data_IF_935493809765
#
_entry.id   IF_935493809765
#
_cell.length_a   1.000
_cell.length_b   1.000
_cell.length_c   1.000
_cell.angle_alpha   90.00
_cell.angle_beta   90.00
_cell.angle_gamma   90.00
#
_symmetry.space_group_name_H-M   'P 1'
#
loop_
_entity.id
_entity.type
_entity.pdbx_description
1 polymer ?
#
# COMPACT_ATOMS: atom_id res chain seq x y z
N UNK A 1 -11.19 20.87 0.35
CA UNK A 1 -10.42 21.04 -0.73
C UNK A 1 -8.81 21.34 -0.23
N UNK A 2 -8.44 22.25 0.32
CA UNK A 2 -7.22 22.39 0.23
C UNK A 2 -6.47 21.69 0.54
N UNK A 3 -6.62 20.39 1.75
CA UNK A 3 -6.00 19.30 2.00
C UNK A 3 -5.60 18.18 0.75
N UNK A 4 -6.70 17.97 0.34
CA UNK A 4 -6.70 17.29 -1.01
C UNK A 4 -5.90 17.68 -2.46
N UNK A 5 -5.76 19.40 -2.58
CA UNK A 5 -4.71 19.51 -3.33
C UNK A 5 -3.31 19.41 -2.70
N UNK A 6 -2.98 19.98 -1.59
CA UNK A 6 -2.16 19.67 -0.89
C UNK A 6 -1.49 18.21 -0.77
N UNK A 7 -2.00 17.08 -0.70
CA UNK A 7 -1.70 15.64 -0.98
C UNK A 7 -1.35 15.17 -2.18
N UNK A 8 -2.20 15.73 -3.37
CA UNK A 8 -1.73 15.68 -4.73
C UNK A 8 -0.14 16.53 -4.97
N UNK A 9 -0.29 17.60 -4.91
CA UNK A 9 1.02 18.46 -4.90
C UNK A 9 2.46 17.55 -3.81
N UNK A 10 2.37 16.86 -3.08
CA UNK A 10 3.17 15.96 -2.29
C UNK A 10 3.71 15.09 -2.92
N UNK A 11 2.36 13.85 -3.73
CA UNK A 11 2.66 12.69 -3.93
C UNK A 11 3.43 13.28 -5.91
N UNK A 12 2.90 14.40 -6.19
CA UNK A 12 4.07 15.06 -7.24
C UNK A 12 5.37 15.15 -7.13
N UNK A 13 5.63 15.87 -6.31
CA UNK A 13 6.78 15.98 -5.91
C UNK A 13 7.62 14.86 -5.20
N UNK A 14 6.83 13.71 -4.66
CA UNK A 14 7.51 12.43 -4.19
C UNK A 14 7.57 11.85 -5.63
N UNK A 15 7.10 11.74 -6.05
CA UNK A 15 7.20 10.95 -8.19
C UNK A 15 8.40 11.76 -8.80
N UNK A 16 8.45 12.81 -8.97
CA UNK A 16 9.59 13.33 -9.24
C UNK A 16 10.87 13.26 -8.43
N UNK A 17 10.91 13.29 -7.37
CA UNK A 17 12.15 12.75 -6.33
C UNK A 17 12.43 11.31 -6.43
N UNK A 18 11.76 10.64 -6.59
CA UNK A 18 11.43 8.91 -6.77
C UNK A 18 12.24 8.75 -8.54
N UNK A 19 11.73 9.56 -9.54
CA UNK A 19 12.58 9.48 -10.73
C UNK A 19 14.14 9.99 -10.78
N UNK A 20 14.64 10.84 -9.30
CA UNK A 20 16.14 11.26 -9.54
C UNK A 20 16.64 10.19 -8.42
N UNK A 21 16.04 9.29 -7.97
CA UNK A 21 16.91 8.02 -7.53
C UNK A 21 16.60 8.62 -5.90
N UNK A 22 15.71 9.71 -5.43
CA UNK A 22 15.55 10.31 -3.91
C UNK A 22 14.45 9.23 -3.58
N UNK A 23 15.10 8.20 -3.19
CA UNK A 23 13.69 7.33 -3.00
C UNK A 23 13.49 7.27 -1.17
N UNK A 24 14.22 7.91 -0.38
CA UNK A 24 14.01 8.19 0.97
C UNK A 24 13.09 9.84 1.30
N UNK A 25 13.57 10.51 0.75
CA UNK A 25 12.84 11.56 0.61
C UNK A 25 11.45 11.43 -0.18
N UNK A 26 11.23 10.98 -1.14
CA UNK A 26 10.12 10.46 -1.98
C UNK A 26 8.91 9.88 -0.90
N UNK A 27 9.51 8.78 -0.43
CA UNK A 27 8.97 8.32 0.64
C UNK A 27 8.24 9.42 2.01
N UNK A 28 9.22 10.42 2.77
CA UNK A 28 8.62 11.38 3.29
C UNK A 28 7.33 12.22 2.71
N UNK A 29 7.73 12.45 1.23
CA UNK A 29 6.22 13.28 0.43
C UNK A 29 5.11 12.35 0.47
N UNK A 30 5.43 11.11 0.27
CA UNK A 30 3.87 10.06 0.09
C UNK A 30 3.42 9.92 2.03
N UNK A 31 4.45 9.90 2.78
CA UNK A 31 3.81 9.80 4.50
C UNK A 31 2.92 11.22 4.58
N UNK A 32 3.53 12.33 4.14
CA UNK A 32 2.79 13.89 4.64
C UNK A 32 1.62 13.92 3.95
N UNK A 33 1.46 13.05 2.43
CA UNK A 33 0.13 13.50 2.26
C UNK A 33 -0.61 12.06 2.27
N UNK A 34 -0.30 10.80 2.75
CA UNK A 34 -1.26 10.26 3.54
C UNK A 34 -1.68 10.90 5.31
N UNK A 35 -1.34 11.73 5.49
CA UNK A 35 -0.95 12.25 6.65
C UNK A 35 -1.98 13.21 6.92
N UNK A 36 -2.18 14.06 5.59
CA UNK A 36 -3.48 15.19 5.37
C UNK A 36 -4.68 14.26 4.62
N UNK A 37 -4.49 13.49 4.21
CA UNK A 37 -5.64 12.67 3.38
C UNK A 37 -4.96 10.99 3.94
N UNK A 38 -5.81 10.60 5.24
CA UNK A 38 -5.57 9.27 5.31
C UNK A 38 -6.75 8.44 4.66
N UNK A 39 -7.66 8.39 3.86
CA UNK A 39 -8.73 8.07 3.49
C UNK A 39 -9.06 8.34 1.73
N UNK A 40 -9.76 7.92 1.39
CA UNK A 40 -10.42 7.19 -0.15
C UNK A 40 -8.91 8.18 -1.32
N UNK A 41 -9.55 8.03 -2.36
CA UNK A 41 -8.67 7.93 -3.56
C UNK A 41 -7.52 8.59 -3.59
N UNK A 42 -7.30 9.66 -2.75
CA UNK A 42 -5.58 10.42 -2.56
C UNK A 42 -4.86 9.61 -1.13
N UNK A 43 -5.59 8.80 -0.69
CA UNK A 43 -4.94 7.88 0.26
C UNK A 43 -4.17 6.85 -0.33
N UNK A 44 -5.28 6.13 -1.20
CA UNK A 44 -4.96 4.74 -1.63
C UNK A 44 -3.74 4.98 -3.06
N UNK A 45 -3.96 6.54 -3.55
CA UNK A 45 -2.74 6.73 -5.04
C UNK A 45 -1.66 6.94 -4.07
N UNK A 46 -1.50 7.71 -2.87
CA UNK A 46 -0.41 7.72 -2.13
C UNK A 46 0.53 6.37 -1.51
N UNK A 47 -0.19 5.51 -1.26
CA UNK A 47 -0.06 4.31 -0.87
C UNK A 47 0.63 3.43 -1.42
N UNK A 48 0.09 3.44 -3.06
CA UNK A 48 0.61 2.99 -4.50
C UNK A 48 1.74 3.15 -4.47
N UNK A 49 2.19 4.63 -4.35
CA UNK A 49 3.37 5.21 -5.05
C UNK A 49 4.36 5.03 -3.46
N UNK A 50 4.12 5.15 -2.65
CA UNK A 50 4.65 4.52 -1.29
C UNK A 50 5.08 3.09 -1.45
N UNK A 51 4.25 1.97 -1.81
CA UNK A 51 4.82 0.89 -1.70
C UNK A 51 5.54 0.29 -3.15
N UNK A 52 5.39 0.86 -4.22
CA UNK A 52 6.70 1.16 -5.61
C UNK A 52 7.51 1.61 -5.09
N UNK A 53 8.28 2.87 -4.57
CA UNK A 53 9.18 3.08 -3.93
C UNK A 53 10.01 2.35 -2.91
N UNK A 54 9.31 1.58 -2.15
CA UNK A 54 10.00 0.67 -0.95
C UNK A 54 10.13 -0.82 -2.04
N UNK A 55 9.84 -1.27 -3.19
CA UNK A 55 10.01 -2.34 -4.09
C UNK A 55 11.28 -1.89 -4.61
N UNK A 56 11.44 -0.66 -5.01
CA UNK A 56 12.55 0.16 -6.07
C UNK A 56 13.94 0.24 -5.04
N UNK A 57 13.70 0.54 -3.93
CA UNK A 57 14.77 0.53 -2.38
C UNK A 57 15.11 -1.08 -2.54
N UNK A 58 14.31 -2.07 -2.46
CA UNK A 58 14.41 -3.72 -2.05
C UNK A 58 14.15 -3.51 -1.04
N UNK A 59 13.22 -2.54 0.11
CA UNK A 59 12.63 -2.96 0.98
C UNK A 59 11.14 -3.53 0.69
N UNK A 60 11.29 -4.83 -0.46
CA UNK A 60 9.70 -4.98 -0.06
C UNK A 60 9.21 -5.85 1.05
N UNK A 61 9.72 -6.39 2.24
CA UNK A 61 9.13 -6.79 3.50
C UNK A 61 8.32 -5.35 3.80
N UNK A 62 8.40 -4.41 4.41
CA UNK A 62 8.28 -3.17 4.78
C UNK A 62 6.86 -2.36 3.36
N UNK A 63 6.78 -3.02 2.32
CA UNK A 63 5.62 -2.76 1.05
C UNK A 63 4.69 -3.96 1.65
N UNK A 64 5.28 -4.72 2.02
CA UNK A 64 4.31 -5.98 2.60
C UNK A 64 3.61 -5.64 3.86
N UNK A 65 4.42 -5.37 4.66
CA UNK A 65 3.98 -5.15 6.22
C UNK A 65 2.93 -3.67 5.78
N UNK A 66 3.22 -2.59 5.31
CA UNK A 66 2.44 -1.24 4.93
C UNK A 66 0.97 -1.93 4.41
N UNK A 67 0.84 -2.83 3.24
CA UNK A 67 -0.16 -3.57 2.37
C UNK A 67 -1.03 -4.47 3.47
N UNK A 68 -0.30 -5.11 4.11
CA UNK A 68 -1.00 -5.49 4.96
C UNK A 68 -1.93 -4.69 6.34
N UNK A 69 -1.42 -3.56 6.71
CA UNK A 69 -2.25 -2.64 7.08
C UNK A 69 -2.95 -1.76 6.99
N UNK A 70 -2.75 -1.62 5.79
CA UNK A 70 -3.28 -0.45 4.87
C UNK A 70 -4.47 -1.49 3.93
N UNK A 71 -4.69 -2.28 3.62
CA UNK A 71 -5.54 -3.20 3.37
C UNK A 71 -6.67 -3.79 3.96
N UNK A 72 -6.20 -3.57 6.12
CA UNK A 72 -7.22 -3.93 6.90
C UNK A 72 -8.07 -3.21 7.29
N UNK A 73 -8.14 -1.67 7.11
CA UNK A 73 -8.84 -1.03 6.54
C UNK A 73 -9.73 -0.42 5.61
N UNK A 74 -9.35 -0.91 4.52
CA UNK A 74 -9.98 0.15 3.43
C UNK A 74 -10.69 -1.33 2.83
N UNK A 75 -12.61 -1.23 3.19
CA UNK A 75 -13.00 -1.91 2.40
C UNK A 75 -13.06 -1.70 0.60
N UNK A 76 -12.11 -2.29 0.08
CA UNK A 76 -11.99 -2.35 -1.48
C UNK A 76 -13.02 -3.62 -1.53
N UNK A 77 -13.68 -3.07 -1.88
CA UNK A 77 -15.09 -4.14 -2.90
C UNK A 77 -14.53 -5.28 -3.18
N UNK A 78 -14.59 -6.31 -2.26
CA UNK A 78 -14.35 -7.44 -1.71
C UNK A 78 -15.13 -8.60 -2.95
N UNK A 79 -14.56 -8.48 -4.25
CA UNK A 79 -15.10 -9.49 -5.01
C UNK A 79 -13.59 -10.49 -5.71
N UNK A 80 -13.47 -11.54 -4.44
CA UNK A 80 -12.93 -12.55 -4.86
C UNK A 80 -11.60 -12.53 -4.42
N UNK A 81 -10.61 -13.44 -3.37
CA UNK A 81 -10.25 -14.31 -3.57
C UNK A 81 -9.87 -14.86 -1.77
N UNK A 82 -11.32 -15.48 -1.29
CA UNK A 82 -10.93 -16.36 0.12
C UNK A 82 -11.31 -17.54 -0.85
N UNK A 83 -10.06 -18.23 -1.33
CA UNK A 83 -10.35 -19.70 -2.61
C UNK A 83 -8.63 -19.91 -1.89
N UNK A 84 -8.11 -19.87 -0.90
CA UNK A 84 -7.19 -21.27 -0.28
C UNK A 84 -6.72 -21.45 0.76
N UNK A 85 -7.79 -20.88 1.60
CA UNK A 85 -8.08 -21.56 3.21
C UNK A 85 -8.71 -22.52 3.19
N UNK A 86 -9.86 -23.33 1.96
CA UNK A 86 -10.73 -24.35 2.82
C UNK A 86 -9.85 -26.00 1.48
N UNK A 87 -8.85 -26.02 1.27
CA UNK A 87 -8.43 -27.68 0.78
C UNK A 87 -7.43 -27.47 1.88
N UNK A 88 -7.08 -27.38 2.58
CA UNK A 88 -5.67 -27.48 3.64
C UNK A 88 -6.23 -28.40 5.02
N UNK A 89 -7.47 -28.75 4.97
CA UNK A 89 -7.83 -30.05 6.18
C UNK A 89 -7.49 -30.89 5.97
N UNK A 90 -6.37 -31.69 6.11
CA UNK A 90 -6.54 -33.12 6.57
C UNK A 90 -7.39 -33.86 5.91
N UNK A 91 -6.51 -34.94 4.86
CA UNK A 91 -5.64 -36.02 5.59
C UNK A 91 -5.88 -36.36 6.79
N UNK A 92 -7.10 -37.14 7.32
CA UNK A 92 -7.06 -37.84 8.42
C UNK A 92 -8.52 -38.40 8.17
N UNK A 93 -8.52 -39.60 7.90
CA UNK A 93 -9.22 -40.81 8.14
C UNK A 93 -8.72 -42.20 7.54
N UNK A 94 -7.75 -42.64 8.22
CA UNK A 94 -7.25 -43.63 7.63
C UNK A 94 -8.29 -45.38 8.09
N UNK A 95 -8.18 -46.35 7.45
CA UNK A 95 -8.71 -47.65 7.99
C UNK A 95 -10.06 -47.95 7.51
N UNK A 96 -10.17 -49.38 6.88
CA UNK A 96 -11.19 -50.41 6.43
C UNK A 96 -11.13 -50.72 4.92
#
# INVERSE_FOLDING_TARGET
>A
MKAKKEALHLMRRGMDMAGQWRHEEALGHFDRALALTPTGRFARMALELKLATLRTLGRAAEADALRDLGVGEMPAHTKTTKSREEHNEKEEQHDG
#
